data_IF_166252890687
#
_entry.id   IF_166252890687
#
_cell.length_a   1.000
_cell.length_b   1.000
_cell.length_c   1.000
_cell.angle_alpha   90.00
_cell.angle_beta   90.00
_cell.angle_gamma   90.00
#
_symmetry.space_group_name_H-M   'P 1'
#
loop_
_entity.id
_entity.type
_entity.pdbx_description
1 polymer ?
#
# COMPACT_ATOMS: atom_id res chain seq x y z
N UNK A 1 -12.05 -28.00 2.39
CA UNK A 1 -12.66 -26.63 1.95
C UNK A 1 -12.13 -26.45 0.91
N UNK A 2 -13.00 -26.34 -0.36
CA UNK A 2 -12.29 -26.16 -1.92
C UNK A 2 -11.91 -24.75 -2.16
N UNK A 3 -10.69 -24.60 -1.66
CA UNK A 3 -9.81 -23.49 -1.83
C UNK A 3 -9.70 -23.50 -3.37
N UNK A 4 -10.60 -22.63 -4.30
CA UNK A 4 -9.88 -22.79 -5.45
C UNK A 4 -8.96 -20.76 -5.81
N UNK A 5 -9.00 -20.24 -4.61
CA UNK A 5 -7.85 -18.75 -4.86
C UNK A 5 -6.89 -19.42 -5.12
N UNK A 6 -6.25 -18.39 -5.96
CA UNK A 6 -5.03 -18.83 -6.34
C UNK A 6 -3.91 -17.85 -5.19
N UNK A 7 -2.79 -18.34 -5.32
CA UNK A 7 -1.58 -17.93 -4.39
C UNK A 7 -0.61 -17.84 -5.19
N UNK A 8 0.15 -16.78 -4.44
CA UNK A 8 1.72 -16.37 -4.45
C UNK A 8 2.32 -16.18 -3.76
N UNK A 9 3.34 -16.71 -3.02
CA UNK A 9 4.26 -16.49 -1.78
C UNK A 9 3.41 -16.58 -0.89
N UNK A 10 2.17 -17.58 -0.79
CA UNK A 10 1.76 -17.94 0.49
C UNK A 10 0.77 -16.35 0.63
N UNK A 11 0.69 -15.91 -0.14
CA UNK A 11 -0.88 -14.17 -0.43
C UNK A 11 -1.74 -15.11 -1.07
N UNK A 12 -2.85 -14.78 -1.11
CA UNK A 12 -4.36 -14.84 -1.98
C UNK A 12 -4.31 -13.59 -2.77
N UNK A 13 -3.71 -13.77 -4.55
CA UNK A 13 -3.55 -12.87 -5.61
C UNK A 13 -5.20 -13.11 -6.80
N UNK A 14 -5.63 -13.88 -6.42
CA UNK A 14 -6.95 -14.13 -7.19
C UNK A 14 -8.05 -14.79 -6.46
N UNK A 15 -9.49 -14.33 -6.42
CA UNK A 15 -10.43 -15.28 -5.68
C UNK A 15 -11.01 -16.67 -6.69
N UNK A 16 -11.67 -17.29 -6.56
CA UNK A 16 -12.14 -18.63 -7.26
C UNK A 16 -11.96 -18.15 -8.91
N UNK A 17 -11.03 -18.14 -9.86
CA UNK A 17 -10.70 -17.83 -10.85
C UNK A 17 -12.29 -18.26 -12.37
N UNK A 18 -12.95 -19.43 -12.46
CA UNK A 18 -14.15 -19.82 -12.32
C UNK A 18 -15.47 -18.75 -12.12
N UNK A 19 -15.76 -17.72 -11.19
CA UNK A 19 -16.24 -16.81 -10.97
C UNK A 19 -15.98 -15.70 -12.12
N UNK A 20 -16.74 -14.83 -12.67
CA UNK A 20 -16.79 -13.45 -13.49
C UNK A 20 -16.84 -12.25 -12.29
N UNK A 21 -16.06 -12.57 -11.09
CA UNK A 21 -16.11 -11.25 -10.18
C UNK A 21 -15.00 -10.57 -10.08
N UNK A 22 -15.33 -9.14 -10.07
CA UNK A 22 -13.83 -8.10 -9.00
C UNK A 22 -14.21 -7.72 -7.71
N UNK A 23 -13.38 -7.52 -7.34
CA UNK A 23 -13.31 -6.71 -6.14
C UNK A 23 -12.93 -5.59 -6.10
N UNK A 24 -13.47 -4.27 -5.93
CA UNK A 24 -12.83 -2.78 -5.67
C UNK A 24 -12.08 -2.96 -4.35
N UNK A 25 -10.79 -2.43 -4.09
CA UNK A 25 -10.07 -2.66 -2.93
C UNK A 25 -9.20 -1.27 -3.13
N UNK A 26 -8.94 -0.39 -1.94
CA UNK A 26 -8.76 0.91 -1.50
C UNK A 26 -7.50 0.88 -0.78
N UNK A 27 -6.49 1.40 -0.68
CA UNK A 27 -5.15 1.29 0.56
C UNK A 27 -5.31 2.65 0.92
N UNK A 28 -4.83 3.18 2.24
CA UNK A 28 -4.48 4.18 2.59
C UNK A 28 -3.30 4.36 3.57
N UNK A 29 -2.24 5.21 3.19
CA UNK A 29 -1.68 5.56 4.97
C UNK A 29 -2.19 6.58 5.79
N UNK A 30 -2.19 7.65 5.22
CA UNK A 30 -2.21 8.85 5.90
C UNK A 30 -2.98 10.28 5.43
N UNK A 31 -3.66 9.83 4.34
CA UNK A 31 -4.02 10.78 3.41
C UNK A 31 -5.84 10.17 3.33
N UNK A 32 -6.81 11.43 2.98
CA UNK A 32 -8.03 10.69 3.24
C UNK A 32 -8.69 11.96 1.92
N UNK A 33 -7.48 12.43 0.98
CA UNK A 33 -8.43 13.29 -0.11
C UNK A 33 -9.69 12.82 -1.12
N UNK A 34 -9.47 11.45 -1.25
CA UNK A 34 -10.45 11.01 -1.81
C UNK A 34 -11.77 10.11 -1.53
N UNK A 35 -11.58 10.22 -0.21
CA UNK A 35 -12.82 9.41 0.63
C UNK A 35 -14.37 9.72 0.26
N UNK A 36 -14.85 10.98 0.27
CA UNK A 36 -16.01 11.29 -0.16
C UNK A 36 -16.30 11.22 -1.32
N UNK A 37 -15.52 11.25 -2.26
CA UNK A 37 -15.69 11.02 -3.82
C UNK A 37 -15.69 9.53 -3.94
N UNK A 38 -14.81 8.71 -3.60
CA UNK A 38 -15.13 6.96 -3.20
C UNK A 38 -16.44 6.77 -2.94
N UNK A 39 -16.60 7.23 -1.47
CA UNK A 39 -17.80 6.49 -1.10
C UNK A 39 -19.17 7.08 -1.50
N UNK A 40 -18.79 8.56 -1.87
CA UNK A 40 -20.48 8.22 -2.62
C UNK A 40 -20.75 8.01 -3.93
N UNK A 41 -20.18 7.43 -4.71
CA UNK A 41 -19.52 6.87 -6.57
C UNK A 41 -19.97 5.54 -5.68
N UNK A 42 -19.67 4.70 -4.85
CA UNK A 42 -19.55 3.41 -4.70
C UNK A 42 -21.10 3.55 -4.00
N UNK A 43 -21.71 4.21 -3.26
CA UNK A 43 -23.11 4.36 -2.71
C UNK A 43 -24.26 4.69 -4.22
N UNK A 44 -23.81 5.55 -4.54
CA UNK A 44 -24.65 5.66 -5.59
C UNK A 44 -24.72 4.22 -6.90
N UNK A 45 -23.68 3.54 -6.88
CA UNK A 45 -23.98 2.17 -7.91
C UNK A 45 -24.43 1.34 -6.94
N UNK A 46 -24.44 1.10 -5.59
CA UNK A 46 -24.44 0.08 -5.05
C UNK A 46 -23.47 -0.91 -4.87
N UNK A 47 -22.16 -0.74 -4.92
CA UNK A 47 -20.97 -1.33 -4.89
C UNK A 47 -20.51 -1.24 -3.77
N UNK A 48 -20.23 -2.80 -3.11
CA UNK A 48 -19.10 -2.36 -1.55
C UNK A 48 -18.14 -2.73 -2.01
N UNK A 49 -17.02 -2.21 -1.52
CA UNK A 49 -15.52 -2.52 -1.42
C UNK A 49 -14.36 -3.11 -0.44
N UNK A 50 -13.55 -3.02 -0.66
CA UNK A 50 -12.90 -3.28 0.64
C UNK A 50 -11.27 -2.04 0.63
N UNK A 51 -11.32 -1.87 1.80
CA UNK A 51 -10.52 -0.67 2.44
C UNK A 51 -9.84 -1.05 3.30
N UNK A 52 -8.39 -1.08 3.40
CA UNK A 52 -7.44 -1.16 3.87
C UNK A 52 -6.44 -0.08 4.50
N UNK A 53 -6.71 0.41 5.24
CA UNK A 53 -5.83 1.16 5.94
C UNK A 53 -4.53 1.46 7.20
N UNK A 54 -3.74 1.64 6.83
CA UNK A 54 -2.51 2.18 8.32
C UNK A 54 -3.24 2.13 9.41
N UNK A 55 -2.17 1.68 10.54
CA UNK A 55 -2.88 2.31 12.23
C UNK A 55 -2.47 3.60 12.07
N UNK A 56 -1.98 4.51 11.70
CA UNK A 56 -1.75 6.23 11.54
C UNK A 56 -3.46 6.46 10.89
N UNK A 57 -3.68 6.08 9.72
CA UNK A 57 -4.74 6.20 9.01
C UNK A 57 -6.45 6.69 9.47
N UNK A 58 -6.59 5.22 10.76
CA UNK A 58 -7.32 5.03 11.75
C UNK A 58 -7.29 6.11 12.79
N UNK A 59 -6.51 6.39 13.18
CA UNK A 59 -6.34 7.42 14.31
C UNK A 59 -6.52 8.96 13.80
N UNK A 60 -6.13 9.05 12.34
CA UNK A 60 -6.17 11.05 11.69
C UNK A 60 -8.06 10.57 11.32
N UNK A 61 -8.33 9.85 10.56
CA UNK A 61 -9.71 9.57 10.01
C UNK A 61 -11.01 8.63 10.86
N UNK A 62 -10.96 8.64 11.81
CA UNK A 62 -11.85 7.90 12.94
C UNK A 62 -13.38 7.82 11.95
N UNK A 63 -13.93 9.28 11.48
CA UNK A 63 -14.93 9.42 11.06
C UNK A 63 -15.25 8.65 9.64
N UNK A 64 -13.99 8.73 8.91
CA UNK A 64 -14.32 8.36 7.56
C UNK A 64 -14.18 6.76 7.56
N UNK A 65 -13.45 5.87 8.72
CA UNK A 65 -13.85 4.28 8.97
C UNK A 65 -14.94 4.07 9.38
N UNK A 66 -15.00 5.29 10.29
CA UNK A 66 -16.93 4.70 10.62
C UNK A 66 -17.82 5.20 9.72
N UNK A 67 -17.63 5.90 8.66
CA UNK A 67 -18.61 6.17 7.35
C UNK A 67 -19.03 4.96 6.76
N UNK A 68 -17.72 4.26 6.65
CA UNK A 68 -17.25 2.99 5.84
C UNK A 68 -18.06 1.61 6.36
N UNK A 69 -17.86 1.64 7.44
CA UNK A 69 -18.31 0.33 8.51
C UNK A 69 -19.76 0.52 8.42
N UNK A 70 -20.69 1.76 8.64
CA UNK A 70 -21.84 2.15 8.70
C UNK A 70 -22.52 1.99 6.90
N UNK A 71 -21.92 2.39 5.86
CA UNK A 71 -22.20 2.04 4.79
C UNK A 71 -22.02 0.45 4.07
N UNK A 72 -21.18 -0.76 5.66
CA UNK A 72 -20.92 -1.92 5.02
C UNK A 72 -20.19 -2.70 4.24
N UNK A 73 -19.03 -1.45 3.65
CA UNK A 73 -17.70 -1.72 3.26
C UNK A 73 -16.99 -2.89 4.36
N UNK A 74 -16.18 -3.95 3.70
CA UNK A 74 -14.88 -4.23 4.27
C UNK A 74 -14.03 -3.12 4.80
N UNK A 75 -13.34 -3.51 6.11
CA UNK A 75 -12.55 -2.51 6.18
C UNK A 75 -11.33 -3.23 7.01
N UNK A 76 -10.23 -3.22 6.48
CA UNK A 76 -8.93 -4.17 7.41
C UNK A 76 -7.74 -3.47 7.21
N UNK A 77 -6.47 -4.27 7.73
CA UNK A 77 -5.26 -3.60 7.81
C UNK A 77 -4.57 -3.80 6.71
N UNK A 78 -3.92 -2.47 6.38
CA UNK A 78 -2.92 -2.28 5.51
C UNK A 78 -1.44 -2.22 6.59
N UNK A 79 -0.97 -2.87 7.04
CA UNK A 79 -0.24 -2.44 8.70
C UNK A 79 -0.36 -1.25 9.66
N UNK A 80 0.47 -1.14 10.18
CA UNK A 80 0.22 -0.26 11.18
C UNK A 80 1.40 0.84 10.80
N UNK A 81 2.60 0.97 10.77
CA UNK A 81 3.59 2.01 10.48
C UNK A 81 3.98 1.73 8.61
N UNK A 82 3.34 1.22 8.04
CA UNK A 82 3.57 1.08 6.62
C UNK A 82 5.16 0.75 6.28
N UNK A 83 5.51 -0.24 6.88
CA UNK A 83 7.04 -0.69 6.66
C UNK A 83 7.17 -1.06 5.49
N UNK A 84 8.35 -0.78 5.13
CA UNK A 84 9.08 -1.63 3.56
C UNK A 84 9.99 -2.87 4.23
N UNK A 85 8.79 -4.21 4.26
CA UNK A 85 9.73 -5.11 4.93
C UNK A 85 11.01 -6.07 3.83
N UNK A 86 11.09 -5.25 2.73
CA UNK A 86 12.43 -5.94 1.29
C UNK A 86 12.86 -4.91 0.65
N UNK A 87 14.26 -5.38 0.88
CA UNK A 87 15.00 -4.06 -0.57
C UNK A 87 14.12 -4.04 -1.87
N UNK A 88 13.61 -3.10 -2.65
CA UNK A 88 13.08 -3.17 -4.05
C UNK A 88 13.74 -4.31 -4.85
N UNK A 89 15.49 -4.04 -4.79
CA UNK A 89 15.98 -4.80 -5.39
C UNK A 89 16.52 -6.40 -5.17
N UNK A 90 16.00 -6.74 -3.94
CA UNK A 90 16.17 -7.90 -2.96
C UNK A 90 15.15 -8.31 -2.30
N UNK A 91 14.17 -9.51 -3.34
CA UNK A 91 12.77 -9.99 -2.68
C UNK A 91 13.21 -10.83 -1.37
N UNK A 92 14.53 -11.86 -1.16
CA UNK A 92 14.77 -12.52 -0.87
C UNK A 92 15.26 -12.08 0.71
N UNK A 93 15.95 -10.88 0.86
CA UNK A 93 16.18 -10.45 1.63
C UNK A 93 15.21 -9.29 2.60
N UNK A 94 15.43 -9.56 3.76
CA UNK A 94 14.53 -8.43 4.75
C UNK A 94 14.83 -7.32 5.58
N UNK A 95 14.64 -6.58 5.39
CA UNK A 95 14.81 -4.85 6.28
C UNK A 95 13.83 -4.83 7.51
N UNK A 96 13.29 -6.21 7.92
CA UNK A 96 12.26 -6.06 9.16
C UNK A 96 12.69 -7.55 9.73
N UNK A 97 12.83 -7.40 10.90
CA UNK A 97 13.11 -8.62 11.69
C UNK A 97 11.35 -9.14 12.08
N UNK A 98 11.25 -10.63 12.44
CA UNK A 98 9.96 -11.04 12.80
C UNK A 98 9.23 -10.69 13.73
N UNK A 99 9.97 -9.91 14.68
CA UNK A 99 9.55 -9.31 15.96
C UNK A 99 8.93 -7.63 15.54
N UNK A 100 9.78 -6.96 14.76
CA UNK A 100 9.10 -5.97 14.28
C UNK A 100 8.03 -6.16 13.87
N UNK A 101 7.87 -7.05 12.74
CA UNK A 101 6.47 -7.04 11.74
C UNK A 101 5.34 -7.75 13.04
N UNK A 102 5.62 -8.45 13.59
CA UNK A 102 4.45 -9.14 14.60
C UNK A 102 4.32 -8.08 15.91
N UNK A 103 4.63 -7.08 16.03
CA UNK A 103 4.95 -6.03 16.72
C UNK A 103 3.87 -5.07 15.92
N UNK A 104 3.88 -4.83 14.93
CA UNK A 104 3.79 -3.50 14.16
C UNK A 104 2.00 -4.03 13.54
N UNK A 105 2.11 -5.43 13.30
CA UNK A 105 0.50 -5.94 13.20
C UNK A 105 -0.29 -6.15 13.93
N UNK A 106 0.19 -6.34 15.62
CA UNK A 106 -0.42 -6.43 16.74
C UNK A 106 -1.29 -4.63 17.14
N UNK A 107 -0.05 -3.60 16.49
CA UNK A 107 -0.64 -2.54 16.75
C UNK A 107 -1.58 -2.47 15.70
N UNK A 108 -1.66 -2.79 14.52
CA UNK A 108 -2.61 -2.42 13.60
C UNK A 108 -4.25 -3.21 14.22
N UNK A 109 -3.84 -4.50 14.38
CA UNK A 109 -5.18 -5.01 14.96
C UNK A 109 -5.78 -3.60 16.02
N UNK A 110 -5.27 -3.79 17.20
CA UNK A 110 -5.55 -2.51 18.08
C UNK A 110 -5.71 -1.65 18.14
N UNK A 111 -5.88 -0.95 17.23
CA UNK A 111 -6.27 0.33 16.25
C UNK A 111 -7.44 -0.19 15.65
N UNK A 112 -7.84 -1.56 14.64
CA UNK A 112 -8.48 -1.92 14.31
C UNK A 112 -9.76 -2.46 15.38
N UNK A 113 -9.40 -2.83 16.03
CA UNK A 113 -10.53 -2.92 17.56
C UNK A 113 -11.14 -2.10 17.96
N UNK A 114 -10.08 -0.37 18.58
CA UNK A 114 -10.33 0.99 18.71
C UNK A 114 -11.47 0.89 17.87
N UNK A 115 -11.51 1.03 16.47
CA UNK A 115 -12.48 0.91 15.25
C UNK A 115 -13.79 0.74 15.45
N UNK A 116 -14.04 -0.54 16.14
CA UNK A 116 -14.93 -1.43 16.49
C UNK A 116 -14.87 -2.91 15.63
N UNK A 117 -13.60 -2.93 14.93
CA UNK A 117 -13.58 -4.21 14.28
C UNK A 117 -13.09 -5.07 14.83
N UNK A 118 -13.20 -6.50 15.04
CA UNK A 118 -13.13 -7.45 15.49
C UNK A 118 -11.70 -8.41 14.82
N UNK A 119 -10.60 -8.91 15.35
CA UNK A 119 -9.79 -9.52 14.36
C UNK A 119 -10.60 -10.82 13.66
N UNK A 120 -11.27 -11.58 14.17
CA UNK A 120 -12.04 -12.20 13.66
C UNK A 120 -13.11 -11.92 12.34
N UNK A 121 -13.13 -10.57 12.51
CA UNK A 121 -14.35 -10.32 11.23
C UNK A 121 -13.18 -9.45 10.55
N UNK A 122 -11.89 -9.25 10.30
CA UNK A 122 -10.76 -8.52 9.56
C UNK A 122 -9.66 -9.74 9.45
N UNK A 123 -9.30 -11.16 9.65
CA UNK A 123 -8.18 -11.79 9.30
C UNK A 123 -7.77 -11.82 8.26
N UNK A 124 -7.25 -10.50 7.38
CA UNK A 124 -6.98 -10.53 6.45
C UNK A 124 -6.18 -9.13 6.06
N UNK A 125 -4.95 -9.29 5.01
CA UNK A 125 -4.44 -7.77 5.04
C UNK A 125 -3.37 -7.75 3.94
N UNK A 126 -3.64 -6.52 3.51
CA UNK A 126 -2.84 -6.04 2.02
C UNK A 126 -1.17 -5.56 2.77
N UNK A 127 -0.18 -5.95 2.33
CA UNK A 127 1.31 -5.37 2.98
C UNK A 127 1.38 -4.45 2.01
N UNK A 128 2.14 -3.64 3.17
CA UNK A 128 2.64 -1.76 2.42
C UNK A 128 3.46 -2.22 1.14
N UNK A 129 3.00 -1.24 0.20
CA UNK A 129 3.42 -1.23 -1.01
C UNK A 129 3.09 -2.53 -1.75
N UNK A 130 2.13 -3.19 -1.58
CA UNK A 130 1.78 -4.62 -1.84
C UNK A 130 2.71 -5.61 -2.28
N UNK A 131 3.57 -5.33 -1.35
CA UNK A 131 5.33 -5.78 -1.63
C UNK A 131 5.35 -7.08 -0.79
N UNK A 132 5.60 -8.00 -0.63
CA UNK A 132 5.96 -9.25 0.34
C UNK A 132 6.58 -10.11 -0.34
N UNK A 133 7.09 -11.12 0.59
CA UNK A 133 7.89 -12.60 -0.09
C UNK A 133 7.07 -13.39 0.86
N UNK A 134 7.81 -14.74 0.93
CA UNK A 134 6.78 -16.35 1.17
C UNK A 134 7.20 -15.83 2.82
N UNK A 135 8.38 -15.28 3.55
CA UNK A 135 8.32 -14.83 4.87
C UNK A 135 7.72 -14.41 5.17
N UNK A 136 7.35 -13.19 5.30
CA UNK A 136 6.25 -12.57 5.26
C UNK A 136 4.97 -13.21 5.47
N UNK A 137 4.55 -14.21 4.80
CA UNK A 137 3.41 -14.46 4.57
C UNK A 137 3.49 -15.55 5.33
N UNK A 138 4.44 -16.49 5.63
CA UNK A 138 4.29 -17.28 6.63
C UNK A 138 3.79 -16.69 7.87
N UNK A 139 4.76 -15.62 8.31
CA UNK A 139 4.69 -14.86 9.99
C UNK A 139 3.08 -14.08 9.95
N UNK A 140 2.65 -13.83 8.84
CA UNK A 140 1.29 -13.41 9.03
C UNK A 140 0.08 -14.71 9.18
N UNK A 141 0.79 -15.55 8.31
CA UNK A 141 -0.21 -17.05 8.60
C UNK A 141 0.08 -17.27 10.53
N UNK A 142 1.09 -17.46 10.66
CA UNK A 142 1.45 -17.76 12.26
C UNK A 142 0.66 -17.08 13.20
N UNK A 143 0.23 -15.84 12.84
CA UNK A 143 -0.71 -14.97 13.60
C UNK A 143 -2.40 -15.06 13.33
N UNK A 144 -2.02 -16.21 12.44
CA UNK A 144 -4.04 -16.56 11.76
C UNK A 144 -4.28 -15.43 10.61
N UNK A 145 -3.46 -14.16 10.01
CA UNK A 145 -3.53 -13.21 9.36
C UNK A 145 -3.55 -13.74 7.38
N UNK A 146 -4.19 -13.74 7.09
CA UNK A 146 -4.29 -13.88 5.57
C UNK A 146 -3.61 -12.96 4.66
N UNK A 147 -2.48 -13.00 3.84
CA UNK A 147 -1.90 -11.79 2.93
C UNK A 147 -2.74 -12.06 1.73
N UNK A 148 -3.32 -10.79 1.35
CA UNK A 148 -4.03 -10.72 -0.33
C UNK A 148 -3.45 -9.38 -0.81
N UNK A 149 -3.48 -10.09 -1.92
CA UNK A 149 -2.74 -8.82 -2.75
C UNK A 149 -3.71 -8.82 -4.12
N UNK A 150 -3.10 -8.00 -5.39
CA UNK A 150 -3.16 -8.06 -6.72
C UNK A 150 -2.84 -8.99 -7.39
N UNK A 151 -3.25 -9.39 -8.55
CA UNK A 151 -2.09 -10.38 -9.20
C UNK A 151 -1.49 -9.90 -10.11
N UNK A 152 -1.54 -8.53 -11.03
CA UNK A 152 -0.32 -8.51 -11.69
C UNK A 152 0.98 -7.50 -11.29
N UNK A 153 0.86 -7.28 -9.57
CA UNK A 153 1.47 -6.72 -8.75
C UNK A 153 3.32 -7.54 -8.88
N UNK A 154 2.15 -8.71 -8.49
CA UNK A 154 3.77 -9.92 -8.52
C UNK A 154 4.10 -10.45 -9.62
N UNK A 155 3.85 -10.30 -11.35
CA UNK A 155 4.01 -10.45 -12.26
C UNK A 155 5.21 -9.39 -12.55
N UNK A 156 4.83 -8.27 -12.19
CA UNK A 156 5.67 -6.73 -12.37
C UNK A 156 7.03 -6.92 -11.66
N UNK A 157 7.19 -7.17 -10.38
CA UNK A 157 8.10 -7.95 -9.50
C UNK A 157 9.01 -8.86 -10.33
N UNK A 158 8.45 -10.11 -10.72
CA UNK A 158 9.30 -10.74 -11.44
C UNK A 158 10.09 -10.02 -12.76
N UNK A 159 9.16 -9.60 -13.56
CA UNK A 159 9.89 -8.78 -14.78
C UNK A 159 10.94 -7.43 -14.31
N UNK A 160 10.90 -6.97 -13.73
CA UNK A 160 12.26 -6.30 -13.08
C UNK A 160 13.70 -6.94 -12.76
N UNK A 161 13.29 -8.41 -12.51
CA UNK A 161 14.32 -9.57 -12.23
C UNK A 161 15.01 -10.01 -13.66
N UNK A 162 14.18 -10.09 -14.39
CA UNK A 162 14.93 -10.49 -15.65
C UNK A 162 14.98 -9.57 -16.97
N UNK A 163 15.41 -8.76 -16.62
CA UNK A 163 16.07 -7.62 -18.09
C UNK A 163 15.76 -7.75 -19.53
N UNK A 164 14.24 -8.57 -19.49
CA UNK A 164 13.55 -8.27 -20.74
C UNK A 164 12.74 -7.24 -20.97
N UNK A 165 12.38 -6.04 -21.02
CA UNK A 165 11.45 -5.07 -21.49
C UNK A 165 10.29 -6.29 -22.42
N UNK A 166 9.19 -6.37 -21.88
CA UNK A 166 8.57 -6.57 -22.98
C UNK A 166 6.82 -5.65 -22.60
N UNK A 167 6.37 -4.83 -23.91
CA UNK A 167 5.81 -3.85 -23.74
C UNK A 167 4.49 -4.21 -23.32
N UNK A 168 3.70 -3.89 -22.06
CA UNK A 168 2.27 -3.69 -21.80
C UNK A 168 1.55 -3.73 -22.62
N UNK A 169 0.58 -4.28 -22.81
CA UNK A 169 -0.69 -4.06 -23.83
C UNK A 169 -1.63 -2.64 -23.53
N UNK A 170 -1.46 -1.82 -24.39
CA UNK A 170 -2.34 -0.73 -23.74
C UNK A 170 -3.99 -0.60 -23.43
N UNK A 171 -4.60 -1.90 -22.80
CA UNK A 171 -5.47 -1.80 -22.24
C UNK A 171 -5.77 -2.11 -20.71
N UNK A 172 -5.13 -1.53 -20.21
CA UNK A 172 -4.94 -1.71 -19.06
C UNK A 172 -5.18 -0.26 -17.62
N UNK A 173 -6.93 0.09 -17.27
CA UNK A 173 -7.28 1.04 -16.51
C UNK A 173 -6.36 1.04 -15.31
N UNK A 174 -5.50 1.96 -15.27
CA UNK A 174 -4.09 2.25 -14.28
C UNK A 174 -5.27 3.43 -13.44
N UNK A 175 -6.00 2.60 -11.93
CA UNK A 175 -5.72 3.52 -11.20
C UNK A 175 -4.71 3.88 -10.15
N UNK A 176 -3.74 4.58 -11.12
CA UNK A 176 -2.35 5.23 -9.89
C UNK A 176 -3.15 6.41 -9.24
N UNK A 177 -3.43 5.74 -7.69
CA UNK A 177 -2.58 7.02 -7.03
C UNK A 177 -1.83 7.21 -6.82
N UNK A 178 -1.36 8.41 -7.43
CA UNK A 178 -0.10 9.15 -7.44
C UNK A 178 0.08 9.04 -5.86
N UNK A 179 0.76 8.41 -5.12
CA UNK A 179 1.16 8.79 -3.76
C UNK A 179 2.16 10.25 -4.04
N UNK A 180 1.86 11.33 -4.19
CA UNK A 180 2.69 12.28 -3.59
C UNK A 180 3.51 12.30 -2.86
N UNK A 181 4.91 12.14 -3.33
CA UNK A 181 6.33 12.67 -2.92
C UNK A 181 6.21 13.59 -3.45
N UNK A 182 6.31 14.70 -2.38
CA UNK A 182 6.47 15.82 -2.40
C UNK A 182 7.79 16.38 -3.12
N UNK A 183 7.59 16.46 -4.59
CA UNK A 183 8.39 17.39 -5.38
C UNK A 183 8.51 18.62 -5.24
N UNK A 184 8.90 19.46 -4.49
CA UNK A 184 9.38 20.68 -4.43
C UNK A 184 9.95 21.23 -6.01
N UNK A 185 8.86 22.17 -6.26
CA UNK A 185 9.03 22.55 -8.06
C UNK A 185 10.28 23.51 -7.96
N UNK A 186 11.32 23.27 -7.99
CA UNK A 186 12.65 24.11 -8.28
C UNK A 186 11.81 24.13 -9.46
N UNK A 187 11.68 25.38 -9.37
CA UNK A 187 11.56 26.41 -10.74
C UNK A 187 13.15 26.27 -11.90
N UNK A 188 13.02 25.68 -12.97
CA UNK A 188 14.22 25.83 -13.94
C UNK A 188 14.19 27.44 -14.16
N UNK A 189 15.06 28.46 -13.59
CA UNK A 189 15.06 29.87 -14.29
C UNK A 189 16.23 29.07 -14.93
N UNK A 190 16.34 28.97 -16.66
CA UNK A 190 17.54 29.09 -17.17
C UNK A 190 18.82 30.41 -16.78
N UNK A 191 19.94 29.94 -16.87
CA UNK A 191 20.89 31.07 -16.36
C UNK A 191 21.37 31.62 -18.00
N UNK A 192 21.00 33.32 -18.18
CA UNK A 192 21.56 33.55 -19.42
C UNK A 192 23.37 33.52 -19.54
N UNK A 193 23.84 33.39 -20.38
CA UNK A 193 25.09 33.50 -20.35
C UNK A 193 25.24 34.88 -20.58
N UNK A 194 25.90 35.49 -19.35
CA UNK A 194 26.85 36.96 -19.95
C UNK A 194 27.19 36.80 -18.13
N UNK A 195 28.34 36.94 -17.76
CA UNK A 195 29.04 37.59 -16.80
C UNK A 195 30.43 36.64 -16.46
N UNK A 196 31.49 36.09 -17.33
CA UNK A 196 33.15 36.27 -16.72
C UNK A 196 33.15 37.33 -16.35
N UNK A 197 33.44 37.92 -15.45
CA UNK A 197 34.79 38.59 -15.33
C UNK A 197 34.57 39.39 -13.43
N UNK A 198 35.83 38.64 -12.89
CA UNK A 198 36.55 39.21 -11.43
C UNK A 198 35.94 38.65 -10.36
N UNK A 199 37.07 37.74 -9.55
CA UNK A 199 37.41 38.20 -8.24
C UNK A 199 37.27 37.88 -7.04
N UNK A 200 37.78 37.50 -6.53
CA UNK A 200 38.61 37.01 -5.10
C UNK A 200 37.79 36.51 -3.93
N UNK A 201 38.12 36.07 -2.98
CA UNK A 201 36.87 35.19 -1.68
C UNK A 201 37.27 36.38 -0.54
N UNK A 202 36.47 36.46 0.30
CA UNK A 202 36.95 37.32 1.57
C UNK A 202 36.64 36.43 2.82
N UNK A 203 37.75 35.97 4.05
CA UNK A 203 38.23 35.26 4.88
C UNK A 203 36.82 35.08 6.06
N UNK A 204 36.96 33.89 6.57
CA UNK A 204 36.73 33.69 7.88
C UNK A 204 36.55 34.62 8.76
N UNK A 205 35.65 34.22 9.86
CA UNK A 205 35.72 35.35 10.97
C UNK A 205 34.74 34.14 11.67
N UNK A 206 35.10 33.25 12.96
CA UNK A 206 34.58 32.77 13.82
C UNK A 206 34.27 33.65 14.98
N UNK A 207 32.90 33.80 15.32
CA UNK A 207 32.69 33.71 16.73
C UNK A 207 31.60 32.70 17.46
#
# INVERSE_FOLDING_TARGET
>A
PNDKNVYADGGIIRTDPSKKQITLVFTAADKADGADAIISTLKKHGIKGGFFFTGEFYELYPDVVKRLLDEGHFVGSHSYGHLLYMPWEDRDSLLVTREEFENDMMKSYETLRKAGIEYKDAPVYIPPYEYYNKEISAWAKNMGIQVINIPWYHEQCRLHHSGHGTEVPEQQIHLRQDYGGGKERRSERTPNADTLRNGRPPHRQVL
#
